data_IF_794699467641
#
_entry.id   IF_794699467641
#
_cell.length_a   1.000
_cell.length_b   1.000
_cell.length_c   1.000
_cell.angle_alpha   90.00
_cell.angle_beta   90.00
_cell.angle_gamma   90.00
#
_symmetry.space_group_name_H-M   'P 1'
#
loop_
_entity.id
_entity.type
_entity.pdbx_description
1 polymer ?
#
# COMPACT_ATOMS: atom_id res chain seq x y z
N UNK A 1 -0.89 22.81 2.89
CA UNK A 1 -0.18 21.24 2.38
C UNK A 1 -1.73 20.42 2.46
N UNK A 2 -1.20 19.55 1.08
CA UNK A 2 -2.07 18.72 0.29
C UNK A 2 -1.61 17.29 0.72
N UNK A 3 -2.55 15.92 0.66
CA UNK A 3 -2.36 14.79 1.68
C UNK A 3 -0.63 14.61 0.81
N UNK A 4 -0.59 14.59 -0.95
CA UNK A 4 0.10 14.16 -1.17
C UNK A 4 1.68 14.78 -0.99
N UNK A 5 1.62 15.85 -1.20
CA UNK A 5 2.44 16.94 -0.13
C UNK A 5 3.33 16.04 0.56
N UNK A 6 2.45 15.72 1.68
CA UNK A 6 2.67 15.21 3.10
C UNK A 6 3.09 14.05 3.04
N UNK A 7 3.12 12.94 2.33
CA UNK A 7 2.94 12.17 1.99
C UNK A 7 4.83 11.86 1.48
N UNK A 8 5.33 12.61 0.51
CA UNK A 8 6.40 12.70 -0.41
C UNK A 8 7.20 13.14 0.75
N UNK A 9 6.70 13.94 1.51
CA UNK A 9 7.60 14.83 2.60
C UNK A 9 7.92 14.19 3.67
N UNK A 10 7.45 12.99 4.11
CA UNK A 10 7.76 12.28 5.74
C UNK A 10 7.36 10.57 5.36
N UNK A 11 7.88 10.48 3.91
CA UNK A 11 8.17 9.30 3.44
C UNK A 11 8.64 8.30 4.31
N UNK A 12 9.86 8.65 4.33
CA UNK A 12 10.63 8.12 5.43
C UNK A 12 9.77 7.29 6.54
N UNK A 13 9.92 8.26 7.65
CA UNK A 13 8.78 8.44 8.65
C UNK A 13 8.00 7.70 8.74
N UNK A 14 6.71 7.61 7.59
CA UNK A 14 5.63 6.71 7.57
C UNK A 14 6.00 5.34 6.84
N UNK A 15 7.04 4.92 6.46
CA UNK A 15 7.39 3.76 6.57
C UNK A 15 8.49 2.68 7.77
N UNK A 16 9.01 3.83 8.19
CA UNK A 16 9.52 3.21 9.72
C UNK A 16 8.85 2.74 10.50
N UNK A 17 7.65 4.09 10.51
CA UNK A 17 6.32 3.64 11.69
C UNK A 17 5.73 2.25 10.84
N UNK A 18 5.11 2.13 9.49
CA UNK A 18 4.72 1.08 8.90
C UNK A 18 5.52 -0.42 9.57
N UNK A 19 6.91 -0.41 9.21
CA UNK A 19 7.52 -1.31 9.50
C UNK A 19 7.63 -1.82 10.76
N UNK A 20 7.32 -0.85 12.17
CA UNK A 20 7.47 -1.24 13.20
C UNK A 20 6.53 -1.44 13.69
N UNK A 21 5.25 -1.40 13.04
CA UNK A 21 3.93 -2.16 13.42
C UNK A 21 3.78 -3.56 12.85
N UNK A 22 4.15 -3.55 11.35
CA UNK A 22 4.35 -4.88 10.91
C UNK A 22 5.22 -6.01 11.78
N UNK A 23 6.22 -5.27 12.37
CA UNK A 23 7.12 -6.66 13.37
C UNK A 23 6.04 -6.86 14.23
N UNK A 24 5.16 -6.34 15.01
CA UNK A 24 4.22 -6.52 16.21
C UNK A 24 3.05 -7.46 15.41
N UNK A 25 3.17 -7.73 14.52
CA UNK A 25 2.48 -9.10 13.83
C UNK A 25 2.62 -10.43 13.96
N UNK A 26 2.77 -10.89 15.39
CA UNK A 26 3.11 -11.94 15.55
C UNK A 26 2.48 -13.22 15.56
N UNK A 27 2.21 -14.48 15.43
CA UNK A 27 4.13 -15.30 15.09
C UNK A 27 4.41 -14.89 13.02
N UNK A 28 3.70 -14.40 12.69
CA UNK A 28 3.56 -14.37 11.43
C UNK A 28 5.07 -13.29 10.67
N UNK A 29 4.99 -12.39 11.73
CA UNK A 29 6.20 -11.20 11.28
C UNK A 29 7.60 -12.23 11.70
N UNK A 30 7.51 -13.35 12.14
CA UNK A 30 8.83 -14.25 12.44
C UNK A 30 8.96 -15.00 11.16
N UNK A 31 8.35 -14.63 10.26
CA UNK A 31 9.18 -15.04 8.38
C UNK A 31 9.33 -14.36 7.45
N UNK A 32 9.31 -12.86 7.92
CA UNK A 32 9.46 -11.88 7.30
C UNK A 32 10.88 -11.59 6.23
N UNK A 33 11.11 -11.77 4.99
CA UNK A 33 12.11 -10.62 4.55
C UNK A 33 11.70 -9.16 4.77
N UNK A 34 12.36 -8.29 5.65
CA UNK A 34 11.83 -7.50 6.02
C UNK A 34 12.33 -6.42 5.14
N UNK A 35 13.43 -6.40 3.88
CA UNK A 35 13.94 -5.47 2.72
C UNK A 35 13.10 -5.57 1.79
N UNK A 36 12.70 -6.70 1.56
CA UNK A 36 11.24 -6.78 0.68
C UNK A 36 9.83 -5.81 1.21
N UNK A 37 9.81 -6.13 2.15
CA UNK A 37 8.22 -5.26 2.71
C UNK A 37 8.90 -3.71 3.16
N UNK A 38 9.72 -3.16 2.89
CA UNK A 38 9.75 -1.63 3.09
C UNK A 38 9.86 -1.14 1.52
N UNK A 39 10.20 -1.89 0.32
CA UNK A 39 10.35 -1.73 -0.83
C UNK A 39 8.56 -1.90 -1.54
N UNK A 40 8.11 -2.68 -1.50
CA UNK A 40 6.46 -2.82 -2.10
C UNK A 40 5.43 -1.56 -1.32
N UNK A 41 6.09 -1.27 0.02
CA UNK A 41 5.46 -0.33 0.98
C UNK A 41 5.75 1.00 0.14
N UNK A 42 7.13 1.34 0.03
CA UNK A 42 7.47 2.37 -0.27
C UNK A 42 6.58 3.17 -2.11
N UNK A 43 6.63 1.70 -2.99
CA UNK A 43 5.62 1.44 -4.03
C UNK A 43 4.31 1.70 -4.14
N UNK A 44 3.75 1.22 -2.85
CA UNK A 44 2.33 1.66 -2.78
C UNK A 44 2.11 3.11 -2.60
N UNK A 45 3.27 3.96 -1.71
CA UNK A 45 2.79 5.24 -1.38
C UNK A 45 3.29 6.24 -2.70
N UNK A 46 3.92 5.21 -3.67
CA UNK A 46 4.27 6.15 -5.06
C UNK A 46 3.24 6.65 -5.73
N UNK A 47 2.29 5.16 -5.57
CA UNK A 47 0.99 5.15 -6.68
C UNK A 47 -0.14 5.42 -6.26
N UNK A 48 -0.15 5.64 -4.06
CA UNK A 48 -1.26 6.77 -4.12
C UNK A 48 -0.76 7.90 -4.11
N UNK A 49 0.05 8.70 -4.10
CA UNK A 49 0.20 10.20 -3.96
C UNK A 49 0.49 10.60 -6.15
N UNK A 50 0.62 9.89 -6.66
CA UNK A 50 -0.28 10.02 -8.41
C UNK A 50 -1.60 9.56 -8.19
N UNK A 51 -2.08 9.20 -7.43
CA UNK A 51 -3.40 8.79 -7.92
C UNK A 51 -4.06 9.68 -6.65
N UNK A 52 -3.83 10.64 -5.37
CA UNK A 52 -3.92 11.96 -5.28
C UNK A 52 -3.82 13.07 -5.95
N UNK A 53 -2.86 12.96 -7.12
CA UNK A 53 -2.57 14.22 -7.60
C UNK A 53 -3.51 13.97 -9.06
N UNK A 54 -4.34 13.05 -9.17
CA UNK A 54 -4.72 12.74 -10.28
C UNK A 54 -6.35 13.88 -10.29
N UNK A 55 -6.68 14.65 -11.57
CA UNK A 55 -7.76 14.97 -11.52
C UNK A 55 -9.12 14.14 -11.41
N UNK A 56 -9.95 14.23 -10.62
CA UNK A 56 -11.09 13.44 -10.78
C UNK A 56 -12.42 14.00 -10.87
N UNK A 57 -13.83 13.39 -12.16
CA UNK A 57 -15.39 14.67 -11.57
C UNK A 57 -15.46 13.48 -10.43
N UNK A 58 -16.54 13.53 -9.97
CA UNK A 58 -17.53 13.00 -9.04
C UNK A 58 -18.12 11.79 -9.32
N UNK A 59 -18.26 11.98 -11.08
CA UNK A 59 -18.80 10.00 -11.07
C UNK A 59 -17.31 9.35 -11.24
N UNK A 60 -16.38 9.69 -11.82
CA UNK A 60 -15.14 8.74 -11.65
C UNK A 60 -14.88 8.63 -10.41
N UNK A 61 -14.74 9.85 -9.14
CA UNK A 61 -14.51 9.37 -7.68
C UNK A 61 -15.79 8.27 -7.42
N UNK A 62 -17.08 8.44 -7.42
CA UNK A 62 -17.92 7.52 -7.19
C UNK A 62 -17.71 6.23 -7.92
N UNK A 63 -17.22 6.06 -8.66
CA UNK A 63 -17.08 4.08 -9.47
C UNK A 63 -15.86 4.05 -9.39
N UNK A 64 -14.43 4.45 -9.03
CA UNK A 64 -13.47 4.01 -8.53
C UNK A 64 -13.40 3.77 -6.87
N UNK A 65 -14.57 4.77 -6.21
CA UNK A 65 -14.39 4.31 -4.60
C UNK A 65 -15.08 2.97 -4.50
N UNK A 66 -15.77 1.97 -5.49
CA UNK A 66 -16.78 1.16 -5.83
C UNK A 66 -16.14 0.33 -5.85
N UNK A 67 -14.45 0.54 -6.60
CA UNK A 67 -13.64 -0.60 -7.51
C UNK A 67 -14.57 -0.61 -9.24
N UNK A 68 -15.29 0.26 -9.34
CA UNK A 68 -15.63 0.16 -10.61
C UNK A 68 -15.26 0.91 -11.82
N UNK A 69 -13.15 1.40 -11.03
CA UNK A 69 -12.45 2.67 -12.24
C UNK A 69 -12.64 1.45 -13.61
N UNK A 70 -12.49 1.88 -14.51
CA UNK A 70 -11.31 1.72 -15.81
C UNK A 70 -10.26 0.77 -15.53
N UNK A 71 -9.87 -0.40 -15.66
CA UNK A 71 -9.07 -0.88 -16.16
C UNK A 71 -7.82 0.20 -16.43
N UNK A 72 -6.80 0.28 -16.13
CA UNK A 72 -5.77 0.99 -16.91
C UNK A 72 -5.17 -0.47 -17.82
N UNK A 73 -4.09 0.23 -18.49
CA UNK A 73 -3.48 -0.64 -19.56
C UNK A 73 -2.09 -1.73 -19.20
N UNK A 74 -2.39 -0.73 -17.67
CA UNK A 74 -0.72 -2.15 -17.16
C UNK A 74 -1.69 -3.00 -16.36
N UNK A 75 -2.49 -4.00 -17.21
CA UNK A 75 -2.21 -5.34 -16.33
C UNK A 75 -1.45 -5.96 -15.59
N UNK A 76 -0.62 -5.39 -14.61
CA UNK A 76 0.87 -5.70 -14.36
C UNK A 76 0.23 -6.06 -12.26
N UNK A 77 0.67 -6.71 -12.39
CA UNK A 77 0.76 -7.02 -10.87
C UNK A 77 1.01 -5.75 -9.96
N UNK A 78 0.48 -5.43 -9.11
CA UNK A 78 0.84 -3.70 -8.62
C UNK A 78 1.36 -4.07 -6.86
N UNK A 79 2.54 -3.35 -6.73
CA UNK A 79 3.48 -3.43 -5.13
C UNK A 79 2.03 -3.91 -4.40
N UNK A 80 0.85 -3.39 -4.29
CA UNK A 80 -0.13 -3.60 -3.30
C UNK A 80 -0.54 -5.32 -3.29
N UNK A 81 -0.73 -5.72 -4.56
CA UNK A 81 -1.11 -7.12 -4.77
C UNK A 81 -0.09 -7.76 -4.32
N UNK A 82 1.39 -7.85 -5.02
CA UNK A 82 2.55 -8.19 -4.01
C UNK A 82 2.52 -8.28 -3.05
N UNK A 83 2.89 -7.28 -2.34
CA UNK A 83 2.44 -7.03 -0.46
C UNK A 83 1.31 -7.98 0.09
N UNK A 84 0.48 -7.69 -0.71
CA UNK A 84 -1.01 -8.76 0.07
C UNK A 84 -0.74 -10.46 -0.28
N UNK A 85 -0.09 -10.71 -1.27
CA UNK A 85 0.51 -11.90 -1.73
C UNK A 85 1.33 -12.62 -0.70
N UNK A 86 2.82 -11.84 -0.50
CA UNK A 86 3.94 -11.97 0.48
C UNK A 86 3.29 -12.36 1.52
N UNK A 87 2.56 -11.75 2.29
CA UNK A 87 1.98 -11.02 3.34
C UNK A 87 1.51 -12.22 3.99
N UNK A 88 0.30 -12.98 3.14
CA UNK A 88 -0.17 -14.56 2.68
C UNK A 88 0.50 -15.79 3.06
N UNK A 89 1.70 -15.67 2.24
CA UNK A 89 2.86 -16.30 2.11
C UNK A 89 3.92 -16.56 3.62
N UNK A 90 3.56 -15.07 4.28
CA UNK A 90 4.19 -14.96 5.62
C UNK A 90 3.04 -15.74 6.55
N UNK A 91 2.26 -15.87 6.38
CA UNK A 91 0.77 -16.26 7.34
C UNK A 91 0.36 -15.49 8.47
N UNK A 92 0.10 -14.05 7.75
CA UNK A 92 -0.45 -13.01 8.01
C UNK A 92 -1.81 -13.00 7.58
N UNK A 93 -2.81 -12.85 8.90
CA UNK A 93 -4.23 -12.77 8.94
C UNK A 93 -4.63 -11.87 7.63
N UNK A 94 -6.32 -11.78 7.13
CA UNK A 94 -6.60 -11.23 6.57
C UNK A 94 -6.66 -9.67 7.48
N UNK A 95 -6.97 -10.12 9.00
CA UNK A 95 -7.13 -8.63 9.85
C UNK A 95 -5.37 -8.40 10.35
N UNK A 96 -4.51 -9.21 9.98
CA UNK A 96 -3.07 -8.28 9.99
C UNK A 96 -2.76 -7.19 8.78
N UNK A 97 -3.25 -8.50 7.86
CA UNK A 97 -2.74 -7.49 6.39
C UNK A 97 -3.66 -5.97 6.35
N UNK A 98 -5.13 -6.10 6.93
CA UNK A 98 -5.62 -5.09 7.11
C UNK A 98 -5.08 -3.79 8.26
N UNK A 99 -4.69 -4.55 9.36
CA UNK A 99 -3.84 -3.64 10.02
C UNK A 99 -3.17 -2.44 9.77
N UNK A 100 -2.29 -3.57 9.03
CA UNK A 100 -1.12 -3.16 8.81
C UNK A 100 -0.92 -1.88 7.27
#
# INVERSE_FOLDING_TARGET
MRLSEFILANRKPILDEWEAFARTCSPASGAMDIIALADHANEMLTVIVADLDTPQGGQEQSEKSKGNAPLTAEDSTTAAEEHGAGRAECGFSVEQMVAE
#
